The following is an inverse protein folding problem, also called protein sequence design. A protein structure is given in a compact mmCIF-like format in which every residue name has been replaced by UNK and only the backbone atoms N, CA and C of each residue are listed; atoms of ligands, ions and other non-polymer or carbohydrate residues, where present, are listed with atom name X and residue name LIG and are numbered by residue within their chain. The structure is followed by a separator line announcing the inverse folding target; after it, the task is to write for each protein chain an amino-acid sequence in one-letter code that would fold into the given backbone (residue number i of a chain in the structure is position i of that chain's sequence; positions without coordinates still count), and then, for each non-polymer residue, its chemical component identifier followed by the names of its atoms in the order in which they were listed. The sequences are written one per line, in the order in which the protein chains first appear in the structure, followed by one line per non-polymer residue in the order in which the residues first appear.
data_IF_547828465395
#
_entry.id   IF_547828465395
#
_cell.length_a   1.000
_cell.length_b   1.000
_cell.length_c   1.000
_cell.angle_alpha   90.00
_cell.angle_beta   90.00
_cell.angle_gamma   90.00
#
_symmetry.space_group_name_H-M   'P 1'
#
loop_
_entity.id
_entity.type
_entity.pdbx_description
1 polymer ?
#
# COMPACT_ATOMS: atom_id res chain seq x y z
N UNK A 1 -34.86 50.11 29.33
CA UNK A 1 -35.49 48.67 29.21
C UNK A 1 -35.02 48.22 27.87
N UNK A 2 -34.03 47.07 27.85
CA UNK A 2 -34.87 46.01 27.05
C UNK A 2 -35.05 45.77 26.23
N UNK A 3 -34.23 45.39 25.15
CA UNK A 3 -34.09 44.24 24.62
C UNK A 3 -35.01 43.89 23.47
N UNK A 4 -34.34 43.72 22.25
CA UNK A 4 -33.43 42.67 21.45
C UNK A 4 -33.62 42.58 19.82
N UNK A 5 -32.30 42.61 19.12
CA UNK A 5 -32.03 41.80 17.96
C UNK A 5 -32.22 40.80 17.89
N UNK A 6 -32.78 39.88 17.09
CA UNK A 6 -32.23 38.75 17.12
C UNK A 6 -31.41 38.82 15.96
N UNK A 7 -30.20 37.97 16.36
CA UNK A 7 -28.91 37.69 16.05
C UNK A 7 -29.10 36.39 15.44
N UNK A 8 -29.44 35.87 13.79
CA UNK A 8 -29.81 34.54 13.17
C UNK A 8 -28.34 34.15 13.59
N UNK A 9 -27.59 33.29 14.20
CA UNK A 9 -27.11 31.82 14.45
C UNK A 9 -27.15 31.13 13.19
N UNK A 10 -26.61 31.33 11.91
CA UNK A 10 -26.10 30.18 11.28
C UNK A 10 -25.62 29.13 12.30
N UNK A 11 -25.93 27.73 12.39
CA UNK A 11 -25.07 26.81 12.99
C UNK A 11 -24.82 26.03 11.77
N UNK A 12 -23.89 26.55 11.12
CA UNK A 12 -22.92 25.70 10.45
C UNK A 12 -22.78 24.39 11.24
N UNK A 13 -23.83 23.47 11.07
CA UNK A 13 -23.55 21.98 10.89
C UNK A 13 -23.05 21.73 10.03
N UNK A 14 -21.59 21.35 9.78
CA UNK A 14 -20.52 20.96 9.25
C UNK A 14 -20.89 19.17 9.63
N UNK A 15 -21.84 18.60 8.93
CA UNK A 15 -21.52 16.93 8.58
C UNK A 15 -20.52 16.45 8.58
N UNK A 16 -19.59 16.18 9.36
CA UNK A 16 -18.61 15.09 9.24
C UNK A 16 -18.88 14.09 8.50
N UNK A 17 -18.55 13.79 6.71
CA UNK A 17 -18.97 12.45 6.26
C UNK A 17 -17.68 11.47 6.11
N UNK A 18 -17.49 11.42 7.78
CA UNK A 18 -16.52 10.23 7.51
C UNK A 18 -17.63 9.65 8.98
N UNK A 19 -17.63 7.92 8.37
CA UNK A 19 -17.74 6.87 9.04
C UNK A 19 -18.75 5.65 8.74
N UNK A 20 -19.05 5.93 7.41
CA UNK A 20 -20.30 4.62 6.89
C UNK A 20 -19.16 3.54 6.43
N UNK A 21 -18.11 4.38 5.26
CA UNK A 21 -17.17 3.29 4.49
C UNK A 21 -16.19 2.96 5.02
N UNK A 22 -15.51 3.56 6.31
CA UNK A 22 -14.49 3.10 7.06
C UNK A 22 -14.72 2.42 7.94
N UNK A 23 -16.25 2.26 8.87
CA UNK A 23 -16.65 1.69 10.04
C UNK A 23 -17.16 -0.34 9.51
N UNK A 24 -17.41 0.02 7.85
CA UNK A 24 -18.12 -1.13 7.01
C UNK A 24 -16.67 -2.16 6.56
N UNK A 25 -15.79 -1.32 6.27
CA UNK A 25 -14.45 -2.14 6.02
C UNK A 25 -13.64 -3.02 6.65
N UNK A 26 -13.34 -2.25 8.07
CA UNK A 26 -12.86 -3.43 9.44
C UNK A 26 -13.89 -4.21 9.93
N UNK A 27 -15.09 -4.54 9.65
CA UNK A 27 -15.31 -5.51 10.15
C UNK A 27 -15.00 -6.80 9.18
N UNK A 28 -14.92 -6.45 7.89
CA UNK A 28 -15.05 -7.69 6.66
C UNK A 28 -13.45 -7.94 7.02
N UNK A 29 -12.56 -7.28 7.08
CA UNK A 29 -10.99 -6.82 7.60
C UNK A 29 -10.71 -8.27 7.97
N UNK A 30 -11.07 -9.00 9.22
CA UNK A 30 -10.74 -9.84 9.61
C UNK A 30 -10.94 -10.71 9.04
N UNK A 31 -12.19 -11.36 7.99
CA UNK A 31 -12.23 -12.60 7.62
C UNK A 31 -11.68 -12.75 6.30
N UNK A 32 -11.04 -11.44 6.15
CA UNK A 32 -10.01 -11.42 4.59
C UNK A 32 -8.88 -11.76 5.63
N UNK A 33 -8.43 -11.24 6.31
CA UNK A 33 -6.75 -11.52 6.82
C UNK A 33 -7.00 -13.21 7.54
N UNK A 34 -8.20 -13.59 7.56
CA UNK A 34 -7.48 -15.18 7.66
C UNK A 34 -7.22 -15.94 6.87
N UNK A 35 -7.68 -15.15 5.59
CA UNK A 35 -8.05 -16.18 4.45
C UNK A 35 -6.69 -15.90 3.89
N UNK A 36 -5.88 -15.03 3.77
CA UNK A 36 -4.34 -14.46 3.34
C UNK A 36 -3.36 -15.20 4.62
N UNK A 37 -3.53 -15.07 6.13
CA UNK A 37 -2.82 -15.93 6.71
C UNK A 37 -2.84 -17.45 6.26
N UNK A 38 -4.14 -18.29 5.85
CA UNK A 38 -4.23 -19.37 6.09
C UNK A 38 -3.20 -19.61 4.62
N UNK A 39 -3.23 -18.36 3.89
CA UNK A 39 -2.91 -19.11 2.45
C UNK A 39 -1.52 -18.83 2.65
N UNK A 40 -0.93 -17.63 3.34
CA UNK A 40 1.08 -17.79 3.42
C UNK A 40 1.12 -19.00 4.35
N UNK A 41 0.37 -19.84 5.21
CA UNK A 41 0.55 -20.81 6.13
C UNK A 41 0.87 -22.11 5.18
N UNK A 42 0.60 -22.04 3.82
CA UNK A 42 0.56 -23.38 3.25
C UNK A 42 2.23 -23.57 2.95
N UNK A 43 2.27 -24.51 2.74
CA UNK A 43 3.71 -25.08 2.12
C UNK A 43 3.90 -25.69 0.83
N UNK A 44 4.09 -24.84 -0.22
CA UNK A 44 4.40 -23.70 0.02
C UNK A 44 3.40 -22.44 -0.08
N UNK A 45 4.04 -21.59 0.08
CA UNK A 45 3.12 -20.09 0.33
C UNK A 45 1.68 -19.94 -1.09
N UNK A 46 0.40 -19.86 -0.56
CA UNK A 46 -0.42 -19.21 -1.84
C UNK A 46 -0.37 -17.92 -2.22
N UNK A 47 0.33 -17.47 -2.50
CA UNK A 47 0.53 -15.87 -2.73
C UNK A 47 -0.97 -15.72 -3.79
N UNK A 48 -1.61 -16.15 -4.39
CA UNK A 48 -2.31 -16.00 -5.45
C UNK A 48 -3.63 -15.98 -5.02
N UNK A 49 -3.61 -16.92 -3.94
CA UNK A 49 -5.19 -17.23 -3.22
C UNK A 49 -5.49 -15.80 -2.12
N UNK A 50 -4.05 -15.37 -1.32
CA UNK A 50 -4.13 -14.11 -0.69
C UNK A 50 -4.66 -12.73 -1.37
N UNK A 51 -3.52 -12.94 -2.70
CA UNK A 51 -4.09 -11.75 -3.55
C UNK A 51 -5.18 -11.57 -4.07
N UNK A 52 -5.60 -12.52 -4.56
CA UNK A 52 -7.64 -12.65 -4.88
C UNK A 52 -8.08 -12.31 -3.86
N UNK A 53 -8.11 -12.27 -2.39
CA UNK A 53 -8.71 -12.49 -1.23
C UNK A 53 -8.67 -10.58 -0.79
N UNK A 54 -7.44 -10.34 -1.07
CA UNK A 54 -7.31 -8.46 -0.89
C UNK A 54 -7.79 -7.94 -2.09
N UNK A 55 -8.10 -8.17 -3.22
CA UNK A 55 -8.45 -7.24 -4.01
C UNK A 55 -9.57 -7.63 -4.29
N UNK A 56 -10.52 -8.34 -3.61
CA UNK A 56 -12.10 -8.39 -3.56
C UNK A 56 -12.98 -8.55 -1.98
N UNK A 57 -11.71 -7.41 -1.66
CA UNK A 57 -12.11 -7.01 0.35
C UNK A 57 -13.07 -5.77 -0.28
N UNK A 58 -13.55 -5.42 1.08
CA UNK A 58 -14.31 -3.87 1.21
C UNK A 58 -13.33 -3.03 1.56
N UNK A 59 -12.08 -2.95 1.15
CA UNK A 59 -10.99 -2.07 1.97
C UNK A 59 -10.71 -1.59 0.90
N UNK A 60 -9.90 -0.22 1.42
CA UNK A 60 -9.77 1.62 0.93
C UNK A 60 -8.62 0.76 -0.47
N UNK A 61 -9.47 1.85 -1.60
CA UNK A 61 -7.68 1.36 -3.13
C UNK A 61 -6.51 1.20 -2.74
N UNK A 62 -6.07 2.21 -1.77
CA UNK A 62 -4.64 2.50 -1.15
C UNK A 62 -4.28 1.30 -0.04
N UNK A 63 -5.22 0.94 0.51
CA UNK A 63 -4.44 -0.20 1.73
C UNK A 63 -4.71 -1.56 0.39
N UNK A 64 -5.55 -1.50 -0.53
CA UNK A 64 -5.86 -2.72 -1.42
C UNK A 64 -4.59 -2.63 -2.38
N UNK A 65 -3.84 -1.96 -2.77
CA UNK A 65 -2.50 -1.46 -3.67
C UNK A 65 -1.36 -1.69 -2.28
N UNK A 66 -1.33 -1.37 -1.71
CA UNK A 66 -0.30 -1.47 -0.42
C UNK A 66 -0.21 -2.99 0.28
N UNK A 67 -1.08 -3.83 0.35
CA UNK A 67 -1.13 -4.98 0.76
C UNK A 67 -1.17 -6.15 -0.56
N UNK A 68 -1.48 -5.94 -1.78
CA UNK A 68 -1.00 -6.48 -2.74
C UNK A 68 -0.14 -6.19 -3.40
N UNK A 69 0.55 -5.63 -3.54
CA UNK A 69 1.50 -4.64 -3.92
C UNK A 69 2.65 -5.64 -3.00
N UNK A 70 2.64 -5.60 -1.70
CA UNK A 70 3.70 -6.32 -0.69
C UNK A 70 3.42 -7.63 -0.86
N UNK A 71 2.52 -8.42 -1.35
CA UNK A 71 1.88 -9.63 -1.49
C UNK A 71 2.82 -10.43 -2.87
N UNK A 72 3.04 -9.59 -3.93
CA UNK A 72 3.29 -9.72 -5.36
C UNK A 72 5.12 -9.81 -4.96
N UNK A 73 5.66 -8.60 -4.34
CA UNK A 73 6.96 -8.87 -3.93
C UNK A 73 7.48 -9.49 -3.05
N UNK A 74 6.61 -10.35 -1.94
CA UNK A 74 7.11 -11.33 -1.48
C UNK A 74 6.92 -12.59 -1.86
N UNK A 75 6.18 -12.99 -3.15
CA UNK A 75 6.20 -13.93 -3.47
C UNK A 75 7.36 -14.09 -4.47
N UNK A 76 7.79 -13.12 -5.18
CA UNK A 76 8.51 -12.81 -5.98
C UNK A 76 9.91 -13.17 -5.18
N UNK A 77 10.25 -12.94 -4.08
CA UNK A 77 11.38 -13.03 -3.22
C UNK A 77 11.45 -14.72 -2.64
N UNK A 78 10.40 -15.29 -2.07
CA UNK A 78 10.09 -16.68 -1.62
C UNK A 78 10.08 -17.55 -1.85
N UNK A 79 9.03 -17.84 -3.70
CA UNK A 79 9.24 -19.21 -3.97
C UNK A 79 10.16 -18.79 -5.68
N UNK A 80 10.16 -20.20 -5.71
CA UNK A 80 11.06 -21.00 -6.93
C UNK A 80 10.20 -20.43 -8.25
N UNK A 81 10.28 -19.81 -8.94
CA UNK A 81 10.18 -19.20 -10.48
C UNK A 81 8.58 -19.83 -11.02
N UNK A 82 8.40 -20.97 -10.81
CA UNK A 82 7.29 -22.13 -11.35
C UNK A 82 5.82 -21.43 -10.07
N UNK A 83 5.84 -21.35 -9.03
CA UNK A 83 5.06 -20.61 -8.34
C UNK A 83 4.81 -19.74 -7.41
N UNK A 84 5.63 -18.25 -8.69
CA UNK A 84 5.84 -17.01 -8.13
C UNK A 84 3.77 -16.83 -8.51
N UNK A 85 3.56 -15.73 -7.92
CA UNK A 85 2.19 -14.77 -8.51
C UNK A 85 2.15 -14.44 -10.24
N UNK A 86 1.09 -14.34 -10.45
CA UNK A 86 1.07 -14.34 -12.26
C UNK A 86 1.56 -12.61 -12.06
N UNK A 87 1.45 -12.02 -11.34
CA UNK A 87 1.75 -10.47 -11.31
C UNK A 87 2.82 -10.81 -11.26
N UNK A 88 3.82 -9.27 -12.02
CA UNK A 88 4.92 -9.15 -12.01
C UNK A 88 5.55 -8.69 -11.20
N UNK A 89 6.83 -8.48 -10.66
CA UNK A 89 7.45 -7.62 -9.93
C UNK A 89 7.09 -6.08 -10.21
N UNK A 90 7.15 -5.76 -11.06
CA UNK A 90 7.39 -4.29 -11.29
C UNK A 90 5.45 -4.10 -11.56
N UNK A 91 4.75 -4.36 -11.51
CA UNK A 91 3.30 -4.96 -10.97
C UNK A 91 2.87 -4.39 -9.59
N UNK A 92 4.26 -5.29 -8.90
CA UNK A 92 4.13 -4.89 -7.37
C UNK A 92 4.25 -3.58 -7.24
N UNK A 93 5.65 -2.95 -7.32
CA UNK A 93 6.25 -2.19 -7.07
C UNK A 93 5.17 -0.53 -7.66
N UNK A 94 4.61 -0.80 -8.81
CA UNK A 94 3.64 0.18 -9.55
C UNK A 94 2.54 0.02 -8.53
N UNK A 95 1.89 -0.89 -7.68
CA UNK A 95 0.97 -0.69 -6.57
C UNK A 95 1.31 -0.20 -5.41
N UNK A 96 2.49 -0.28 -4.95
CA UNK A 96 3.13 0.52 -4.04
C UNK A 96 3.23 1.92 -4.26
N UNK A 97 3.82 2.12 -5.11
CA UNK A 97 3.72 3.37 -5.43
C UNK A 97 2.15 4.60 -5.80
N UNK A 98 2.03 3.84 -6.29
CA UNK A 98 0.34 3.91 -6.10
C UNK A 98 -0.41 4.61 -4.99
N UNK A 99 0.08 3.39 -3.69
CA UNK A 99 -0.25 3.67 -2.60
C UNK A 99 -0.06 4.88 -1.53
N UNK A 100 1.35 4.71 -2.19
CA UNK A 100 2.32 5.81 -1.75
C UNK A 100 2.07 7.35 -2.11
N UNK A 101 1.38 7.60 -3.16
CA UNK A 101 0.47 8.50 -4.09
C UNK A 101 -0.58 9.09 -3.52
N UNK A 102 -1.29 8.58 -2.70
CA UNK A 102 -2.46 8.45 -1.90
C UNK A 102 -2.51 9.24 -0.75
N UNK A 103 -3.66 9.37 0.11
CA UNK A 103 -4.24 9.75 1.21
C UNK A 103 -4.22 8.81 1.92
N UNK A 104 -3.94 8.84 3.33
CA UNK A 104 -4.17 8.02 4.56
C UNK A 104 -3.11 7.03 4.71
N UNK A 105 -3.21 5.99 5.54
CA UNK A 105 -2.39 5.37 6.38
C UNK A 105 -1.95 4.40 5.04
N UNK A 106 -1.58 3.51 3.86
CA UNK A 106 -1.31 3.28 2.98
C UNK A 106 -0.12 4.12 2.38
N UNK A 107 -0.41 5.41 2.50
CA UNK A 107 0.50 6.38 1.94
C UNK A 107 1.88 6.55 2.86
N UNK A 108 1.12 6.63 4.14
CA UNK A 108 2.43 6.68 5.27
C UNK A 108 3.11 5.36 5.27
N UNK A 109 2.70 4.38 5.18
CA UNK A 109 3.66 2.51 5.10
C UNK A 109 4.18 2.60 3.91
N UNK A 110 3.52 2.77 2.81
CA UNK A 110 3.98 2.06 1.66
C UNK A 110 5.49 2.77 1.25
N UNK A 111 6.30 4.21 1.46
CA UNK A 111 7.02 4.45 1.45
C UNK A 111 8.47 4.10 2.33
N UNK A 112 8.33 3.63 3.24
CA UNK A 112 9.09 2.63 4.16
C UNK A 112 9.24 1.45 3.59
N UNK A 113 8.47 0.73 2.83
CA UNK A 113 7.90 -0.69 2.07
C UNK A 113 8.99 -0.60 0.70
N UNK A 114 8.83 0.23 0.28
CA UNK A 114 9.53 1.23 -1.27
C UNK A 114 10.74 0.95 -0.84
N UNK A 115 11.15 1.57 0.06
CA UNK A 115 12.54 2.16 0.27
C UNK A 115 13.35 0.50 0.81
N UNK A 116 12.86 -0.13 2.04
CA UNK A 116 13.25 -1.52 2.11
C UNK A 116 13.70 -2.79 0.83
N UNK A 117 12.42 -2.70 0.19
CA UNK A 117 12.98 -3.10 -1.32
C UNK A 117 13.72 -2.79 -1.86
N UNK A 118 13.93 -1.41 -2.35
CA UNK A 118 15.16 -1.18 -3.22
C UNK A 118 16.46 -0.77 -1.96
N UNK A 119 16.58 -1.19 -0.97
CA UNK A 119 17.78 -0.95 -0.09
C UNK A 119 18.33 -2.42 -0.01
N UNK A 120 17.42 -3.23 0.14
CA UNK A 120 18.00 -5.13 0.04
C UNK A 120 17.84 -5.51 -1.23
N UNK A 121 16.99 -5.14 -2.47
CA UNK A 121 16.76 -5.89 -3.72
C UNK A 121 15.77 -6.92 -2.83
N UNK A 122 14.92 -7.33 -4.04
CA UNK A 122 14.28 -8.64 -4.31
C UNK A 122 14.71 -9.82 -4.15
N UNK A 123 14.28 -11.03 -3.62
CA UNK A 123 14.95 -12.39 -3.80
C UNK A 123 16.38 -12.52 -3.16
N UNK A 124 16.59 -13.53 -2.88
CA UNK A 124 18.17 -13.82 -2.82
C UNK A 124 18.96 -15.04 -3.48
N UNK A 125 20.15 -15.18 -2.91
CA UNK A 125 21.37 -16.20 -4.13
C UNK A 125 21.30 -16.36 -5.33
N UNK A 126 20.59 -17.62 -6.33
CA UNK A 126 20.79 -17.80 -7.01
C UNK A 126 19.19 -16.80 -8.09
N UNK A 127 18.68 -17.17 -7.24
CA UNK A 127 16.94 -16.13 -7.82
C UNK A 127 16.67 -14.70 -7.29
N UNK A 128 18.00 -13.75 -7.38
CA UNK A 128 17.82 -12.48 -7.50
C UNK A 128 16.47 -11.56 -8.19
N UNK A 129 15.59 -11.44 -7.95
CA UNK A 129 14.50 -10.78 -9.09
C UNK A 129 14.83 -9.56 -8.87
N UNK A 130 15.09 -8.59 -8.35
CA UNK A 130 16.29 -7.06 -8.54
C UNK A 130 17.56 -7.09 -7.34
N UNK A 131 18.17 -6.79 -8.17
CA UNK A 131 19.30 -6.06 -7.10
C UNK A 131 19.14 -4.78 -6.00
N UNK A 132 19.45 -4.23 -5.56
CA UNK A 132 19.87 -3.38 -4.95
C UNK A 132 20.16 -1.92 -5.67
N UNK A 133 18.76 -1.22 -5.50
CA UNK A 133 18.83 0.18 -5.93
C UNK A 133 19.42 1.35 -4.72
N UNK A 134 20.39 1.78 -4.21
CA UNK A 134 20.32 2.83 -3.02
C UNK A 134 19.39 3.86 -3.16
N UNK A 135 20.17 4.42 -4.51
CA UNK A 135 19.26 5.99 -4.74
C UNK A 135 17.85 6.00 -5.02
N UNK A 136 17.12 4.76 -5.27
CA UNK A 136 15.83 5.10 -4.77
C UNK A 136 15.19 4.41 -3.39
N UNK A 137 16.47 4.14 -2.78
CA UNK A 137 16.16 3.96 -1.41
C UNK A 137 16.42 5.17 -0.48
N UNK A 138 17.02 5.83 -0.82
CA UNK A 138 17.61 7.07 -0.53
C UNK A 138 16.15 8.22 -0.57
N UNK A 139 15.58 7.81 -2.16
CA UNK A 139 14.64 8.94 -2.68
C UNK A 139 13.52 8.43 -1.85
N UNK A 140 13.20 7.15 -1.71
CA UNK A 140 12.04 6.28 -0.79
C UNK A 140 12.17 6.90 0.60
N UNK A 141 13.60 7.33 1.50
CA UNK A 141 13.49 7.36 2.35
C UNK A 141 12.68 9.42 3.20
N UNK A 142 13.47 9.87 1.67
CA UNK A 142 13.06 11.30 1.93
C UNK A 142 11.09 11.51 1.70
N UNK A 143 10.92 10.47 0.96
CA UNK A 143 9.25 10.35 1.17
C UNK A 143 8.91 10.60 2.25
N UNK A 144 9.29 9.19 2.92
CA UNK A 144 8.70 9.21 4.51
C UNK A 144 9.34 10.44 5.45
N UNK A 145 10.04 11.08 5.14
CA UNK A 145 10.86 12.49 5.81
C UNK A 145 10.03 13.52 5.91
N UNK A 146 9.37 13.75 4.69
CA UNK A 146 8.05 14.47 3.46
C UNK A 146 9.00 15.53 3.01
N UNK A 147 10.15 15.13 2.95
CA UNK A 147 11.12 16.14 1.96
C UNK A 147 10.73 16.00 0.96
N UNK A 148 10.30 14.71 -0.04
CA UNK A 148 10.45 14.49 -1.17
C UNK A 148 8.63 13.78 -1.58
N UNK A 149 8.44 14.58 -2.78
CA UNK A 149 7.23 13.70 -3.11
C UNK A 149 7.04 12.66 -3.68
N UNK A 150 6.50 11.53 -3.48
CA UNK A 150 6.16 10.09 -4.19
C UNK A 150 6.65 9.82 -5.74
N UNK A 151 6.43 11.18 -6.60
CA UNK A 151 5.89 11.43 -8.04
C UNK A 151 7.87 11.44 -8.45
N UNK A 152 8.48 12.14 -7.95
CA UNK A 152 9.62 12.10 -7.79
C UNK A 152 10.55 10.96 -7.61
N UNK A 153 10.47 10.20 -7.22
CA UNK A 153 10.71 8.81 -6.88
C UNK A 153 10.28 7.80 -8.33
N UNK A 154 8.88 7.95 -8.35
CA UNK A 154 8.28 7.29 -9.62
C UNK A 154 9.02 7.78 -10.72
N UNK A 155 9.39 9.24 -11.06
CA UNK A 155 9.87 9.43 -12.42
C UNK A 155 11.40 8.74 -12.12
N UNK A 156 12.07 8.62 -11.11
CA UNK A 156 12.93 8.47 -10.61
C UNK A 156 13.79 6.95 -11.50
N UNK A 157 12.70 5.72 -10.57
CA UNK A 157 12.48 4.60 -10.84
C UNK A 157 12.38 4.22 -12.75
N UNK A 158 11.29 5.15 -12.99
CA UNK A 158 10.81 5.06 -14.80
C UNK A 158 11.37 5.36 -15.77
N UNK A 159 13.36 5.81 -14.86
CA UNK A 159 14.22 6.73 -16.29
C UNK A 159 13.85 8.14 -16.67
N UNK A 160 12.59 8.76 -15.97
CA UNK A 160 12.16 9.74 -16.19
C UNK A 160 13.08 10.65 -15.79
N UNK A 161 13.81 11.40 -15.81
CA UNK A 161 14.17 12.80 -15.00
C UNK A 161 13.53 13.57 -15.02
#
# INVERSE_FOLDING_TARGET
MRCALPALAVVLAGCSSQSTEEADWHSSKRATDLVVEEALADEPPDYARAITAIERSGRPSATVALETGNLIIAGHREVQPERRPAATLEQGLSLLERAASDRGEAADIAPQHLRLWFERGVGSGVYQAMPPRPELARCWGAVEERAQRAAACIAMRAGRR
#
